data_IF_161423566647
#
_entry.id   IF_161423566647
#
_cell.length_a   1.000
_cell.length_b   1.000
_cell.length_c   1.000
_cell.angle_alpha   90.00
_cell.angle_beta   90.00
_cell.angle_gamma   90.00
#
_symmetry.space_group_name_H-M   'P 1'
#
loop_
_entity.id
_entity.type
_entity.pdbx_description
1 polymer ?
#
# COMPACT_ATOMS: atom_id res chain seq x y z
N UNK A 1 3.07 -19.80 2.39
CA UNK A 1 3.04 -18.57 2.44
C UNK A 1 2.24 -18.47 1.38
N UNK A 2 1.16 -17.97 1.73
CA UNK A 2 -0.09 -17.90 0.57
C UNK A 2 0.54 -16.62 -0.12
N UNK A 3 0.98 -17.32 -1.33
CA UNK A 3 1.39 -15.86 -2.44
C UNK A 3 0.80 -14.92 -2.49
N UNK A 4 1.21 -13.67 -2.04
CA UNK A 4 0.05 -12.55 -2.25
C UNK A 4 0.15 -12.37 -3.76
N UNK A 5 -1.74 -12.44 -4.29
CA UNK A 5 -1.38 -12.61 -5.94
C UNK A 5 -0.90 -11.21 -6.18
N UNK A 6 -0.34 -11.53 -7.60
CA UNK A 6 0.35 -10.48 -8.95
C UNK A 6 0.06 -9.40 -8.61
N UNK A 7 -1.53 -9.04 -8.73
CA UNK A 7 -2.10 -7.74 -8.90
C UNK A 7 -2.12 -7.14 -7.38
N UNK A 8 -2.20 -8.09 -6.27
CA UNK A 8 -2.48 -7.02 -5.19
C UNK A 8 -1.00 -6.64 -4.98
N UNK A 9 0.04 -7.85 -5.15
CA UNK A 9 1.32 -7.14 -5.30
C UNK A 9 1.61 -5.45 -5.56
N UNK A 10 1.19 -5.75 -6.92
CA UNK A 10 1.20 -4.28 -7.77
C UNK A 10 0.59 -3.18 -7.11
N UNK A 11 -0.44 -3.68 -6.70
CA UNK A 11 -1.39 -2.45 -6.02
C UNK A 11 -0.51 -2.24 -5.18
N UNK A 12 0.07 -2.80 -4.16
CA UNK A 12 0.96 -2.39 -2.85
C UNK A 12 2.30 -1.64 -3.43
N UNK A 13 2.87 -2.08 -4.28
CA UNK A 13 3.69 -1.44 -4.32
C UNK A 13 3.44 0.52 -4.91
N UNK A 14 2.30 0.35 -6.21
CA UNK A 14 1.96 1.65 -6.03
C UNK A 14 1.55 2.63 -5.20
N UNK A 15 0.44 1.84 -4.06
CA UNK A 15 0.00 2.88 -3.46
C UNK A 15 1.46 3.07 -2.54
N UNK A 16 2.95 2.04 -2.01
CA UNK A 16 3.66 2.76 -1.20
C UNK A 16 4.51 3.42 -1.80
N UNK A 17 4.78 4.00 -3.18
CA UNK A 17 5.16 4.25 -4.53
C UNK A 17 4.98 5.98 -3.93
N UNK A 18 3.96 6.07 -4.21
CA UNK A 18 2.85 7.62 -3.93
C UNK A 18 2.94 7.73 -2.81
N UNK A 19 3.61 7.44 -1.59
CA UNK A 19 3.09 7.42 -0.03
C UNK A 19 1.85 7.17 0.56
N UNK A 20 1.05 6.46 -0.04
CA UNK A 20 0.01 6.52 0.73
C UNK A 20 0.18 5.96 2.13
N UNK A 21 -0.86 6.19 2.55
CA UNK A 21 -0.55 6.11 4.09
C UNK A 21 -2.10 4.47 4.12
N UNK A 22 -1.48 3.68 4.73
CA UNK A 22 -2.34 2.75 5.40
C UNK A 22 -4.12 2.48 6.17
N UNK A 23 -4.89 3.79 5.12
CA UNK A 23 -6.10 3.68 5.32
C UNK A 23 -6.37 3.95 3.96
N UNK A 24 -8.17 3.62 3.81
CA UNK A 24 -9.03 2.99 2.60
C UNK A 24 -9.06 4.73 1.68
N UNK A 25 -9.43 5.63 1.93
CA UNK A 25 -9.09 7.10 1.44
C UNK A 25 -7.87 7.02 0.77
N UNK A 26 -6.73 7.03 1.34
CA UNK A 26 -5.40 7.57 0.75
C UNK A 26 -4.73 6.23 0.04
N UNK A 27 -5.22 5.10 0.18
CA UNK A 27 -4.97 3.69 -0.66
C UNK A 27 -5.84 4.00 -1.89
N UNK A 28 -7.03 4.27 -1.67
CA UNK A 28 -7.94 4.21 -3.48
C UNK A 28 -7.89 5.28 -3.61
N UNK A 29 -6.79 6.77 -3.11
CA UNK A 29 -6.60 7.81 -4.24
C UNK A 29 -5.21 7.35 -4.95
N UNK A 30 -4.44 6.76 -4.31
CA UNK A 30 -3.36 6.03 -4.58
C UNK A 30 -3.18 5.33 -6.40
N UNK A 31 -4.22 4.11 -5.48
CA UNK A 31 -4.46 3.36 -6.57
C UNK A 31 -5.25 4.06 -8.06
N UNK A 32 -6.25 5.00 -7.84
CA UNK A 32 -6.64 6.00 -8.74
C UNK A 32 -5.80 6.24 -9.65
N UNK A 33 -5.01 7.25 -8.92
CA UNK A 33 -3.60 7.53 -9.17
C UNK A 33 -2.97 7.06 -10.26
N UNK A 34 -2.98 5.14 -9.87
CA UNK A 34 -2.20 4.52 -10.36
C UNK A 34 -3.14 4.26 -11.70
N UNK A 35 -3.81 4.57 -11.97
CA UNK A 35 -4.88 4.06 -13.01
C UNK A 35 -5.21 2.66 -12.87
N UNK A 36 -5.20 2.17 -11.36
CA UNK A 36 -6.57 1.19 -11.08
C UNK A 36 -7.74 1.00 -11.55
N UNK A 37 -8.33 0.17 -11.65
CA UNK A 37 -9.71 -0.01 -11.85
C UNK A 37 -10.87 -0.03 -10.56
N UNK A 38 -11.41 0.69 -10.16
CA UNK A 38 -12.17 1.20 -9.13
C UNK A 38 -12.69 -0.53 -8.71
N UNK A 39 -13.59 -1.04 -9.65
CA UNK A 39 -13.88 -2.48 -8.72
C UNK A 39 -12.74 -3.42 -8.20
N UNK A 40 -11.73 -3.11 -9.27
CA UNK A 40 -10.32 -4.05 -8.37
C UNK A 40 -9.74 -3.23 -7.50
N UNK A 41 -9.83 -2.27 -6.83
CA UNK A 41 -9.63 -1.79 -5.72
C UNK A 41 -10.93 -1.99 -4.81
N UNK A 42 -11.91 -2.03 -5.13
CA UNK A 42 -12.83 -1.91 -4.36
C UNK A 42 -12.67 -4.06 -3.67
N UNK A 43 -12.59 -4.63 -4.73
CA UNK A 43 -12.33 -6.30 -4.17
C UNK A 43 -11.50 -6.48 -3.34
N UNK A 44 -10.17 -5.73 -3.22
CA UNK A 44 -8.79 -6.48 -2.43
C UNK A 44 -8.20 -4.83 -2.20
N UNK A 45 -8.71 -3.95 -1.28
CA UNK A 45 -8.83 -3.09 -0.41
C UNK A 45 -8.01 -3.01 0.78
N UNK A 46 -8.77 -3.89 1.57
CA UNK A 46 -7.95 -4.28 3.02
C UNK A 46 -6.84 -5.23 2.67
N UNK A 47 -6.90 -5.90 1.78
CA UNK A 47 -5.12 -7.30 1.36
C UNK A 47 -4.61 -5.91 1.11
N UNK A 48 -4.58 -4.52 -0.12
CA UNK A 48 -3.53 -3.73 0.04
C UNK A 48 -3.33 -2.85 1.21
N UNK A 49 -4.25 -2.27 1.67
CA UNK A 49 -3.96 -1.98 3.04
C UNK A 49 -3.13 -2.39 4.33
N UNK A 50 -3.63 -4.35 4.38
CA UNK A 50 -2.81 -4.67 5.17
C UNK A 50 -0.89 -4.67 4.54
N UNK A 51 -1.34 -5.05 3.52
CA UNK A 51 0.47 -4.75 2.59
C UNK A 51 1.08 -3.22 2.34
N UNK A 52 0.57 -2.66 2.61
CA UNK A 52 1.07 -0.97 2.87
C UNK A 52 1.51 -1.07 4.26
N UNK A 53 0.80 -1.55 5.02
CA UNK A 53 0.87 -0.85 6.50
C UNK A 53 2.30 -1.79 7.27
N UNK A 54 2.64 -3.13 6.22
CA UNK A 54 3.26 -4.50 6.65
C UNK A 54 4.44 -3.75 6.06
N UNK A 55 4.54 -3.06 4.97
CA UNK A 55 5.88 -2.61 3.97
C UNK A 55 6.34 -1.43 5.03
N UNK A 56 5.51 -0.23 5.03
CA UNK A 56 5.90 0.55 6.12
C UNK A 56 6.33 0.64 7.21
N UNK A 57 5.81 -0.81 7.90
CA UNK A 57 5.93 -0.86 9.62
C UNK A 57 7.94 -1.36 9.00
N UNK A 58 8.23 -1.80 8.31
CA UNK A 58 9.66 -2.35 7.83
C UNK A 58 10.65 -0.57 7.68
N UNK A 59 9.90 -0.20 7.30
CA UNK A 59 10.40 1.23 7.12
C UNK A 59 10.72 1.99 8.43
N UNK A 60 11.19 1.39 9.23
CA UNK A 60 11.79 2.05 10.44
C UNK A 60 12.97 3.12 10.08
N UNK A 61 12.58 4.31 10.14
CA UNK A 61 13.34 5.82 10.06
C UNK A 61 14.09 5.68 10.86
N UNK A 62 15.95 5.10 10.62
CA UNK A 62 16.56 5.26 12.10
C UNK A 62 16.14 7.02 12.88
N UNK A 63 15.67 6.49 14.11
CA UNK A 63 15.75 8.00 14.83
C UNK A 63 17.27 8.18 14.39
N UNK A 64 17.86 9.44 13.88
CA UNK A 64 19.25 9.98 14.56
C UNK A 64 18.80 10.65 15.94
N UNK A 65 19.62 9.76 16.95
CA UNK A 65 19.38 10.23 18.32
C UNK A 65 20.51 11.46 18.24
N UNK A 66 20.16 12.99 17.70
CA UNK A 66 21.08 14.36 17.56
C UNK A 66 20.75 14.38 19.93
N UNK A 67 22.02 13.76 20.26
CA UNK A 67 22.65 14.05 21.44
C UNK A 67 22.81 15.63 21.45
#
# INVERSE_FOLDING_TARGET
MSSIDPTTAQMITAAVSRGAKPDADSVSYALLDARFRSFEITMRLDDVIAGVRKVRATFTVPTLDVA
#
